data_IF_601943049831
#
_entry.id   IF_601943049831
#
_cell.length_a   1.000
_cell.length_b   1.000
_cell.length_c   1.000
_cell.angle_alpha   90.00
_cell.angle_beta   90.00
_cell.angle_gamma   90.00
#
_symmetry.space_group_name_H-M   'P 1'
#
loop_
_entity.id
_entity.type
_entity.pdbx_description
1 polymer ?
#
# COMPACT_ATOMS: atom_id res chain seq x y z
N UNK A 1 41.94 63.89 -18.20
CA UNK A 1 42.76 63.39 -17.04
C UNK A 1 42.81 62.38 -16.14
N UNK A 2 43.16 61.28 -16.71
CA UNK A 2 43.91 60.03 -16.66
C UNK A 2 44.02 59.67 -15.70
N UNK A 3 44.67 58.56 -15.32
CA UNK A 3 44.53 57.22 -15.97
C UNK A 3 45.04 55.84 -15.19
N UNK A 4 44.37 55.00 -15.37
CA UNK A 4 45.04 53.48 -14.59
C UNK A 4 46.62 53.91 -14.48
N UNK A 5 47.43 52.75 -13.96
CA UNK A 5 47.59 51.63 -14.57
C UNK A 5 47.96 50.37 -13.96
N UNK A 6 47.97 49.08 -14.55
CA UNK A 6 47.72 47.73 -13.96
C UNK A 6 49.81 47.33 -13.50
N UNK A 7 49.54 46.55 -12.95
CA UNK A 7 50.81 45.60 -13.56
C UNK A 7 50.55 44.13 -11.97
N UNK A 8 51.01 42.88 -12.52
CA UNK A 8 51.82 42.70 -13.22
C UNK A 8 51.59 40.84 -12.74
N UNK A 9 51.34 40.16 -13.96
CA UNK A 9 51.40 38.83 -14.28
C UNK A 9 52.77 38.30 -14.03
N UNK A 10 53.01 36.73 -13.64
CA UNK A 10 54.15 36.26 -13.23
C UNK A 10 53.63 34.96 -13.93
N UNK A 11 54.13 34.51 -15.04
CA UNK A 11 53.94 32.61 -15.53
C UNK A 11 55.08 32.12 -14.91
N UNK A 12 55.16 30.97 -14.56
CA UNK A 12 55.74 29.66 -14.31
C UNK A 12 56.07 28.56 -15.53
N UNK A 13 56.16 28.09 -16.39
CA UNK A 13 56.36 27.55 -17.28
C UNK A 13 56.70 26.10 -16.42
N UNK A 14 55.66 24.78 -16.71
CA UNK A 14 56.55 23.48 -16.45
C UNK A 14 55.92 22.82 -17.45
N UNK A 15 56.51 22.13 -18.03
CA UNK A 15 56.82 21.52 -19.19
C UNK A 15 55.78 20.46 -19.44
N UNK A 16 55.78 20.01 -20.90
CA UNK A 16 54.22 18.53 -21.60
C UNK A 16 55.56 17.67 -21.75
N UNK A 17 55.00 16.49 -20.69
CA UNK A 17 55.38 14.87 -20.88
C UNK A 17 54.32 14.62 -21.85
N UNK A 18 54.33 14.15 -22.82
CA UNK A 18 53.42 13.37 -23.31
C UNK A 18 53.59 11.94 -23.05
N UNK A 19 52.59 11.29 -22.21
CA UNK A 19 52.58 10.05 -22.39
C UNK A 19 51.07 9.20 -22.60
N UNK A 20 51.52 8.59 -23.74
CA UNK A 20 50.68 7.88 -24.69
C UNK A 20 49.88 6.74 -23.93
N UNK A 21 48.93 6.90 -22.82
CA UNK A 21 48.15 5.80 -22.42
C UNK A 21 47.09 5.36 -23.19
N UNK A 22 47.45 4.11 -23.81
CA UNK A 22 46.15 3.26 -24.56
C UNK A 22 45.21 3.30 -23.89
N UNK A 23 43.61 2.97 -24.27
CA UNK A 23 42.49 2.67 -23.35
C UNK A 23 42.07 1.45 -23.61
N UNK A 24 41.97 0.94 -22.12
CA UNK A 24 41.55 -0.15 -21.78
C UNK A 24 40.39 -0.29 -22.32
N UNK A 25 39.53 -1.06 -22.28
CA UNK A 25 37.99 -1.27 -22.57
C UNK A 25 37.79 -1.99 -21.22
N UNK A 26 37.09 -1.47 -20.50
CA UNK A 26 36.84 -2.10 -19.39
C UNK A 26 35.17 -3.21 -19.86
N UNK A 27 35.90 -4.74 -20.14
CA UNK A 27 34.97 -5.97 -20.43
C UNK A 27 33.43 -5.69 -18.88
N UNK A 28 32.39 -5.38 -18.81
CA UNK A 28 31.81 -5.19 -17.77
C UNK A 28 30.55 -5.87 -18.12
N UNK A 29 30.86 -6.99 -18.34
CA UNK A 29 29.52 -8.18 -18.28
C UNK A 29 28.87 -8.16 -16.60
N UNK A 30 27.73 -7.00 -16.98
CA UNK A 30 26.50 -6.67 -16.06
C UNK A 30 25.47 -7.05 -16.12
N UNK A 31 24.83 -7.77 -15.40
CA UNK A 31 23.77 -8.78 -15.42
C UNK A 31 22.55 -8.02 -16.16
N UNK A 32 21.86 -8.09 -17.25
CA UNK A 32 20.58 -7.55 -17.39
C UNK A 32 19.92 -8.26 -16.68
N UNK A 33 19.27 -7.80 -15.59
CA UNK A 33 18.00 -8.18 -15.39
C UNK A 33 16.83 -8.21 -15.71
N UNK A 34 16.38 -9.21 -16.10
CA UNK A 34 15.07 -9.52 -16.81
C UNK A 34 14.30 -9.78 -15.54
N UNK A 35 13.70 -8.50 -15.39
CA UNK A 35 12.41 -8.65 -14.76
C UNK A 35 11.39 -9.59 -15.34
N UNK A 36 11.45 -11.03 -15.15
CA UNK A 36 10.41 -11.58 -16.25
C UNK A 36 8.88 -11.02 -14.98
N UNK A 37 7.81 -10.39 -16.03
CA UNK A 37 6.64 -9.79 -15.20
C UNK A 37 5.98 -11.21 -14.53
N UNK A 38 6.17 -11.73 -12.72
CA UNK A 38 6.46 -12.85 -11.81
C UNK A 38 4.22 -12.54 -12.39
N UNK A 39 4.03 -13.50 -13.11
CA UNK A 39 2.23 -13.96 -13.16
C UNK A 39 1.66 -13.90 -11.58
N UNK A 40 0.78 -13.04 -11.50
CA UNK A 40 0.43 -13.24 -9.57
C UNK A 40 -0.19 -14.88 -9.44
N UNK A 41 0.07 -15.82 -9.69
CA UNK A 41 -0.16 -16.78 -9.67
C UNK A 41 0.86 -17.91 -8.53
N UNK A 42 2.08 -16.70 -8.84
CA UNK A 42 3.47 -17.53 -8.07
C UNK A 42 3.67 -17.51 -6.47
N UNK A 43 2.70 -16.24 -6.10
CA UNK A 43 2.73 -16.19 -4.96
C UNK A 43 2.06 -16.54 -3.78
N UNK A 44 2.50 -17.00 -2.61
CA UNK A 44 1.72 -17.80 -1.61
C UNK A 44 0.52 -17.01 -1.31
N UNK A 45 -0.81 -17.35 -1.14
CA UNK A 45 -1.47 -16.15 -0.44
C UNK A 45 -1.89 -15.91 0.68
N UNK A 46 -1.96 -15.35 1.59
CA UNK A 46 -2.42 -14.23 2.39
C UNK A 46 -2.94 -15.24 3.84
N UNK A 47 -2.67 -15.81 4.50
CA UNK A 47 -3.43 -16.29 5.49
C UNK A 47 -3.59 -16.08 6.87
N UNK A 48 -4.23 -15.95 7.57
CA UNK A 48 -4.51 -15.82 8.81
C UNK A 48 -3.57 -16.30 9.96
N UNK A 49 -2.78 -15.06 10.72
CA UNK A 49 -1.97 -15.36 12.29
C UNK A 49 -3.14 -15.82 13.28
N UNK A 50 -2.82 -16.66 13.98
CA UNK A 50 -3.56 -17.47 15.39
C UNK A 50 -3.17 -16.27 16.05
N UNK A 51 -2.25 -15.75 16.41
CA UNK A 51 -2.71 -14.54 17.21
C UNK A 51 -3.45 -13.51 17.14
N UNK A 52 -4.10 -13.29 16.35
CA UNK A 52 -4.80 -12.19 15.88
C UNK A 52 -6.70 -13.26 16.29
N UNK A 53 -6.64 -14.34 16.22
CA UNK A 53 -7.55 -15.15 16.59
C UNK A 53 -8.37 -14.56 17.61
N UNK A 54 -8.22 -14.43 19.04
CA UNK A 54 -8.89 -14.12 20.09
C UNK A 54 -9.73 -12.58 20.16
N UNK A 55 -9.17 -11.96 18.75
CA UNK A 55 -9.66 -10.41 18.64
C UNK A 55 -10.49 -10.11 17.54
N UNK A 56 -10.79 -11.28 16.74
CA UNK A 56 -11.58 -11.57 15.34
C UNK A 56 -12.95 -11.91 15.38
N UNK A 57 -13.78 -11.60 14.87
CA UNK A 57 -15.25 -12.75 14.75
C UNK A 57 -15.03 -14.27 14.27
N UNK A 58 -15.80 -15.36 15.03
CA UNK A 58 -15.76 -16.54 14.64
C UNK A 58 -15.82 -16.84 12.88
N UNK A 59 -16.27 -15.74 11.67
CA UNK A 59 -16.33 -15.41 10.39
C UNK A 59 -15.21 -15.88 10.09
N UNK A 60 -13.99 -15.08 10.44
CA UNK A 60 -12.61 -14.99 10.44
C UNK A 60 -11.68 -16.21 10.06
N UNK A 61 -11.57 -16.96 11.14
CA UNK A 61 -11.31 -18.14 10.89
C UNK A 61 -11.94 -19.37 10.14
N UNK A 62 -13.00 -19.32 10.22
CA UNK A 62 -13.69 -19.82 8.62
C UNK A 62 -13.74 -19.60 7.38
N UNK A 63 -13.62 -18.09 7.11
CA UNK A 63 -13.52 -17.56 5.77
C UNK A 63 -12.11 -17.93 5.51
N UNK A 64 -10.73 -17.64 6.56
CA UNK A 64 -9.82 -17.98 6.15
C UNK A 64 -9.02 -19.23 5.83
N UNK A 65 -9.62 -20.08 6.64
CA UNK A 65 -9.23 -21.87 5.98
C UNK A 65 -10.22 -22.52 5.04
N UNK A 66 -10.98 -21.51 4.46
CA UNK A 66 -11.90 -22.07 3.48
C UNK A 66 -10.85 -21.10 2.17
N UNK A 67 -10.48 -20.04 2.38
CA UNK A 67 -9.52 -19.34 1.28
C UNK A 67 -7.90 -20.21 1.25
N UNK A 68 -7.71 -20.45 2.01
CA UNK A 68 -6.49 -21.39 2.10
C UNK A 68 -6.61 -23.09 1.59
N UNK A 69 -7.56 -23.73 1.97
CA UNK A 69 -8.20 -24.66 1.41
C UNK A 69 -8.52 -25.06 -0.19
N UNK A 70 -8.71 -23.55 -0.80
CA UNK A 70 -9.34 -23.14 -1.93
C UNK A 70 -7.77 -22.89 -2.56
N UNK A 71 -6.76 -22.40 -2.50
CA UNK A 71 -5.75 -21.35 -3.16
C UNK A 71 -5.91 -20.35 -3.00
N UNK A 72 -7.24 -19.28 -2.86
CA UNK A 72 -7.83 -18.31 -3.46
C UNK A 72 -7.11 -17.24 -2.72
N UNK A 73 -6.88 -16.13 -3.84
CA UNK A 73 -6.58 -14.75 -3.52
C UNK A 73 -7.53 -13.86 -3.00
N UNK A 74 -7.20 -12.32 -2.46
CA UNK A 74 -8.49 -11.67 -2.26
C UNK A 74 -9.07 -10.86 -3.74
N UNK A 75 -7.95 -10.81 -5.10
CA UNK A 75 -8.29 -10.16 -5.59
C UNK A 75 -9.30 -11.30 -6.22
N UNK A 76 -9.16 -12.38 -6.16
CA UNK A 76 -10.63 -13.87 -7.10
C UNK A 76 -10.96 -13.42 -6.58
N UNK A 77 -11.55 -13.47 -4.91
CA UNK A 77 -12.47 -13.23 -4.20
C UNK A 77 -13.67 -12.32 -4.33
N UNK A 78 -12.62 -10.97 -4.26
CA UNK A 78 -13.17 -9.71 -4.87
C UNK A 78 -13.91 -9.47 -6.01
N UNK A 79 -13.11 -10.08 -6.83
CA UNK A 79 -13.81 -9.92 -8.50
C UNK A 79 -15.15 -11.00 -8.58
N UNK A 80 -14.97 -12.12 -7.89
CA UNK A 80 -16.61 -12.83 -7.71
C UNK A 80 -17.68 -12.22 -6.58
N UNK A 81 -17.50 -11.48 -5.77
CA UNK A 81 -18.63 -11.48 -5.18
C UNK A 81 -18.77 -9.89 -5.13
N UNK A 82 -17.95 -9.29 -6.57
CA UNK A 82 -17.89 -7.57 -6.52
C UNK A 82 -18.17 -6.76 -5.73
N UNK A 83 -16.77 -6.65 -5.45
CA UNK A 83 -16.34 -5.79 -3.92
C UNK A 83 -14.63 -5.55 -4.60
N UNK A 84 -14.18 -4.41 -3.97
CA UNK A 84 -12.71 -4.04 -3.81
C UNK A 84 -12.20 -4.88 -3.02
N UNK A 85 -10.97 -5.25 -3.55
CA UNK A 85 -9.66 -6.48 -3.20
C UNK A 85 -9.96 -5.92 -1.73
N UNK A 86 -9.06 -4.54 -1.19
CA UNK A 86 -9.05 -4.42 0.32
C UNK A 86 -10.46 -4.75 1.23
N UNK A 87 -11.58 -3.94 0.70
CA UNK A 87 -12.51 -3.94 1.21
C UNK A 87 -13.76 -5.97 1.59
N UNK A 88 -13.03 -6.83 0.91
CA UNK A 88 -12.98 -8.28 1.18
C UNK A 88 -12.16 -8.73 2.30
N UNK A 89 -10.58 -8.39 2.08
CA UNK A 89 -9.43 -8.70 2.36
C UNK A 89 -10.10 -7.90 4.62
N UNK A 90 -10.41 -6.73 4.26
CA UNK A 90 -11.34 -6.22 5.69
C UNK A 90 -12.28 -6.62 6.30
N UNK A 91 -12.93 -7.18 5.22
CA UNK A 91 -14.49 -8.50 5.21
C UNK A 91 -14.06 -9.62 6.63
N UNK A 92 -12.78 -10.35 5.74
CA UNK A 92 -12.00 -11.29 6.47
C UNK A 92 -11.11 -11.34 7.80
N UNK A 93 -10.70 -9.96 7.92
CA UNK A 93 -10.59 -9.76 9.42
C UNK A 93 -11.94 -8.97 10.48
N UNK A 94 -12.85 -9.07 9.58
CA UNK A 94 -14.65 -8.50 10.82
C UNK A 94 -14.36 -7.17 10.81
N UNK A 95 -13.46 -5.61 9.63
CA UNK A 95 -13.57 -4.76 10.11
C UNK A 95 -14.57 -4.40 8.94
N UNK A 96 -15.39 -5.01 7.82
CA UNK A 96 -16.23 -4.86 7.27
C UNK A 96 -17.57 -5.87 7.08
N UNK A 97 -19.08 -5.21 7.15
CA UNK A 97 -19.60 -5.76 7.27
C UNK A 97 -20.04 -6.63 5.71
N UNK A 98 -20.63 -7.38 5.88
CA UNK A 98 -21.71 -8.35 4.80
C UNK A 98 -22.72 -7.65 4.33
N UNK A 99 -22.74 -7.75 3.15
CA UNK A 99 -24.33 -7.75 3.18
C UNK A 99 -25.36 -9.21 2.97
N UNK A 100 -26.76 -9.73 2.73
CA UNK A 100 -26.65 -10.79 2.24
C UNK A 100 -26.64 -11.10 1.26
N UNK A 101 -26.43 -10.46 -0.27
CA UNK A 101 -25.50 -10.71 -1.59
C UNK A 101 -24.42 -11.11 -1.29
N UNK A 102 -23.25 -10.65 -0.29
CA UNK A 102 -22.10 -10.98 -0.15
C UNK A 102 -22.12 -12.18 0.39
N UNK A 103 -22.88 -12.71 1.16
CA UNK A 103 -23.07 -13.50 1.92
C UNK A 103 -23.13 -15.01 0.79
N UNK A 104 -23.90 -14.88 0.05
CA UNK A 104 -24.29 -15.76 -0.57
C UNK A 104 -23.25 -16.10 -1.68
N UNK A 105 -22.76 -15.04 -2.58
CA UNK A 105 -21.43 -14.98 -3.38
C UNK A 105 -20.08 -15.66 -2.66
N UNK A 106 -20.32 -15.35 -1.39
CA UNK A 106 -18.69 -15.92 -0.36
C UNK A 106 -18.86 -17.13 -0.22
N UNK A 107 -20.31 -17.74 0.18
CA UNK A 107 -20.65 -19.29 0.55
C UNK A 107 -20.28 -19.92 -1.08
N UNK A 108 -20.69 -19.59 -2.24
CA UNK A 108 -20.63 -20.57 -3.82
C UNK A 108 -19.52 -20.07 -3.42
N UNK A 109 -18.15 -19.15 -4.02
CA UNK A 109 -16.93 -19.29 -3.52
C UNK A 109 -15.81 -20.18 -2.87
N UNK A 110 -16.26 -19.72 -1.46
CA UNK A 110 -15.24 -20.54 -0.23
C UNK A 110 -16.23 -22.11 -0.05
N UNK A 111 -17.03 -22.18 -1.19
CA UNK A 111 -17.51 -23.91 -0.60
C UNK A 111 -17.72 -23.89 0.84
N UNK A 112 -18.58 -22.54 1.73
CA UNK A 112 -19.41 -22.42 3.17
C UNK A 112 -20.60 -22.69 2.84
N UNK A 113 -21.46 -23.26 4.29
CA UNK A 113 -22.40 -23.61 4.30
C UNK A 113 -23.62 -22.13 4.03
N UNK A 114 -24.57 -21.94 3.59
CA UNK A 114 -24.71 -20.17 3.43
C UNK A 114 -25.69 -20.11 4.78
N UNK A 115 -26.07 -21.24 5.61
CA UNK A 115 -26.55 -20.67 7.08
C UNK A 115 -25.39 -20.68 7.60
N UNK A 116 -24.64 -21.34 7.99
CA UNK A 116 -23.20 -21.10 8.92
C UNK A 116 -22.43 -19.45 8.85
N UNK A 117 -22.50 -19.57 7.50
CA UNK A 117 -21.89 -17.97 7.31
C UNK A 117 -22.87 -16.83 7.30
N UNK A 118 -24.24 -17.27 7.17
CA UNK A 118 -25.23 -16.20 7.67
C UNK A 118 -24.98 -16.08 9.23
N UNK A 119 -24.81 -16.87 10.00
CA UNK A 119 -25.10 -16.91 11.32
C UNK A 119 -23.75 -16.04 12.18
N UNK A 120 -22.33 -16.47 10.95
CA UNK A 120 -21.48 -15.36 11.45
C UNK A 120 -21.13 -14.41 11.06
N UNK A 121 -21.21 -13.93 9.82
CA UNK A 121 -21.41 -12.96 9.16
C UNK A 121 -22.59 -11.69 10.13
N UNK A 122 -23.94 -12.12 10.66
CA UNK A 122 -24.67 -11.63 11.11
C UNK A 122 -24.42 -10.38 11.34
N UNK A 123 -25.44 -9.48 12.21
CA UNK A 123 -24.97 -8.10 12.99
C UNK A 123 -24.04 -6.95 12.44
N UNK A 124 -23.68 -6.29 13.56
CA UNK A 124 -22.77 -4.84 13.08
C UNK A 124 -21.36 -4.88 13.53
N UNK A 125 -20.16 -4.92 12.43
CA UNK A 125 -18.50 -5.07 12.89
C UNK A 125 -17.90 -4.45 13.93
N UNK A 126 -17.52 -5.11 14.78
CA UNK A 126 -16.70 -4.42 16.08
C UNK A 126 -15.56 -4.16 15.65
N UNK A 127 -15.53 -2.69 14.74
CA UNK A 127 -14.14 -2.35 13.92
C UNK A 127 -13.10 -1.75 15.11
N UNK A 128 -11.76 -2.08 14.40
CA UNK A 128 -10.17 -1.66 15.58
C UNK A 128 -10.37 -2.06 16.65
N UNK A 129 -10.54 -3.65 16.49
CA UNK A 129 -9.91 -4.80 17.02
C UNK A 129 -8.59 -5.65 16.91
N UNK A 130 -8.40 -5.32 15.99
CA UNK A 130 -7.23 -5.90 14.94
C UNK A 130 -5.75 -5.59 15.28
N UNK A 131 -5.45 -4.46 15.79
CA UNK A 131 -3.77 -3.91 16.21
C UNK A 131 -4.06 -3.18 17.39
N UNK A 132 -2.86 -3.63 18.59
CA UNK A 132 -2.42 -2.81 19.32
C UNK A 132 -1.79 -1.41 18.38
N UNK A 133 -2.13 -0.46 19.13
CA UNK A 133 -1.70 1.36 19.28
C UNK A 133 -0.14 1.50 19.82
N UNK A 134 0.74 1.75 19.25
CA UNK A 134 1.36 1.20 18.17
C UNK A 134 1.42 0.34 17.33
N UNK A 135 1.12 0.29 15.77
CA UNK A 135 1.50 -1.19 15.26
C UNK A 135 2.44 -1.75 15.09
N UNK A 136 2.80 -3.20 15.56
CA UNK A 136 4.06 -3.82 15.50
C UNK A 136 4.97 -4.49 14.15
N UNK A 137 3.96 -4.82 13.61
CA UNK A 137 3.93 -5.47 12.22
C UNK A 137 4.94 -4.27 11.22
N UNK A 138 5.78 -4.87 10.79
CA UNK A 138 6.86 -3.43 9.93
C UNK A 138 5.87 -2.76 9.16
N UNK A 139 4.80 -4.01 8.01
CA UNK A 139 4.43 -3.37 6.70
C UNK A 139 3.21 -2.45 7.45
N UNK A 140 2.77 -2.58 8.41
CA UNK A 140 1.19 -1.71 8.95
C UNK A 140 2.00 -0.68 9.74
N UNK A 141 3.19 -0.59 10.32
CA UNK A 141 4.08 0.20 11.18
C UNK A 141 3.82 1.35 10.22
N UNK A 142 4.67 1.04 8.72
CA UNK A 142 4.89 1.84 7.82
C UNK A 142 3.82 2.99 7.46
N UNK A 143 2.27 2.13 7.64
CA UNK A 143 1.62 3.36 7.56
C UNK A 143 1.56 4.20 8.29
N UNK A 144 2.00 3.69 9.46
CA UNK A 144 1.80 4.56 10.50
C UNK A 144 2.68 5.76 10.79
N UNK A 145 4.01 5.52 10.31
CA UNK A 145 5.12 6.41 9.86
C UNK A 145 4.86 7.60 9.11
N UNK A 146 3.89 7.47 8.13
CA UNK A 146 3.49 8.44 6.86
C UNK A 146 2.38 9.25 7.90
N UNK A 147 1.51 8.72 8.77
CA UNK A 147 0.66 9.60 9.48
C UNK A 147 1.36 10.49 10.50
N UNK A 148 2.17 9.97 10.87
CA UNK A 148 3.44 10.36 12.10
C UNK A 148 3.68 11.87 11.42
N UNK A 149 4.58 11.62 10.09
CA UNK A 149 5.32 12.17 9.79
C UNK A 149 4.51 13.45 8.69
N UNK A 150 3.67 13.13 8.13
CA UNK A 150 2.97 13.74 6.77
C UNK A 150 2.05 14.33 7.62
N UNK A 151 1.35 13.79 8.78
CA UNK A 151 0.03 14.15 9.45
C UNK A 151 -0.50 15.88 9.44
N UNK A 152 0.31 16.11 9.79
CA UNK A 152 0.10 17.86 9.82
C UNK A 152 0.45 18.37 7.86
N UNK A 153 1.14 17.80 7.44
CA UNK A 153 1.56 18.60 5.89
C UNK A 153 -0.17 18.60 5.14
N UNK A 154 -0.70 16.80 5.38
CA UNK A 154 -1.76 16.56 4.69
C UNK A 154 -2.77 17.92 5.15
N UNK A 155 -3.09 17.56 6.62
CA UNK A 155 -4.16 18.86 6.96
C UNK A 155 -4.14 20.33 6.70
N UNK A 156 -2.88 20.33 6.25
CA UNK A 156 -2.39 22.13 6.10
C UNK A 156 -3.03 22.28 4.56
N UNK A 157 -2.63 20.93 3.35
CA UNK A 157 -2.80 21.06 2.25
C UNK A 157 -4.49 20.96 2.01
N UNK A 158 -5.11 19.90 2.72
CA UNK A 158 -6.44 19.74 2.37
C UNK A 158 -7.32 21.15 3.13
N UNK A 159 -6.47 21.72 3.80
CA UNK A 159 -7.49 22.83 4.62
C UNK A 159 -7.41 24.02 3.20
N UNK A 160 -5.98 23.95 2.71
CA UNK A 160 -6.36 25.49 1.84
C UNK A 160 -6.88 24.67 0.52
N UNK A 161 -7.20 23.29 0.26
CA UNK A 161 -8.08 23.12 -0.87
C UNK A 161 -9.57 23.37 -0.33
N UNK A 162 -9.79 22.94 0.83
CA UNK A 162 -11.47 22.33 0.74
C UNK A 162 -12.02 22.80 1.71
N UNK A 163 -10.95 23.96 2.63
CA UNK A 163 -11.56 24.98 3.53
C UNK A 163 -11.64 23.88 5.18
N UNK A 164 -12.55 24.45 6.44
CA UNK A 164 -12.05 23.86 7.55
C UNK A 164 -12.90 22.79 7.32
N UNK A 165 -12.20 21.29 7.74
CA UNK A 165 -13.28 20.66 7.71
C UNK A 165 -12.56 19.13 7.32
N UNK A 166 -13.18 17.73 7.41
CA UNK A 166 -12.23 16.76 7.69
C UNK A 166 -12.32 15.78 5.87
N UNK A 167 -11.33 14.79 5.67
CA UNK A 167 -11.76 13.54 4.70
C UNK A 167 -12.55 12.66 5.52
N UNK A 168 -13.61 11.99 5.17
CA UNK A 168 -14.33 11.07 5.68
C UNK A 168 -13.58 9.71 5.52
N UNK A 169 -13.38 8.75 7.00
CA UNK A 169 -13.20 7.65 6.48
C UNK A 169 -14.72 6.91 7.07
N UNK A 170 -15.26 7.08 6.49
CA UNK A 170 -16.94 6.59 6.16
C UNK A 170 -17.63 6.50 5.24
N UNK A 171 -17.41 7.72 4.59
CA UNK A 171 -17.88 7.88 3.57
C UNK A 171 -16.62 7.86 2.09
N UNK A 172 -16.19 6.70 2.36
CA UNK A 172 -14.37 6.62 2.00
C UNK A 172 -14.58 5.12 1.31
N UNK A 173 -13.35 5.14 0.17
CA UNK A 173 -13.01 3.76 -0.49
C UNK A 173 -11.38 3.65 -0.71
N UNK A 174 -10.50 2.68 -0.90
CA UNK A 174 -9.15 2.53 -0.49
C UNK A 174 -8.72 1.19 -1.53
N UNK A 175 -8.00 1.42 -2.22
CA UNK A 175 -7.19 0.30 -2.94
C UNK A 175 -5.97 0.39 -3.23
N UNK A 176 -5.53 -0.76 -3.62
CA UNK A 176 -3.98 -0.63 -3.39
C UNK A 176 -3.40 -1.51 -4.68
N UNK A 177 -2.83 -0.72 -6.03
CA UNK A 177 -2.09 -1.11 -6.80
C UNK A 177 -0.90 -1.00 -7.06
N UNK A 178 -0.08 -2.18 -7.73
CA UNK A 178 1.35 -2.21 -7.91
C UNK A 178 1.31 -1.55 -9.21
N UNK A 179 2.45 -0.63 -9.25
CA UNK A 179 2.88 0.36 -9.88
C UNK A 179 4.74 -0.30 -10.43
N UNK A 180 5.28 -0.30 -11.33
CA UNK A 180 6.60 -0.83 -11.86
C UNK A 180 7.08 0.17 -13.13
N UNK A 181 8.40 1.08 -13.16
CA UNK A 181 9.05 1.95 -13.54
C UNK A 181 10.27 0.97 -13.74
N UNK A 182 11.49 2.47 -14.27
CA UNK A 182 12.84 1.74 -14.47
C UNK A 182 13.65 1.67 -13.21
N UNK A 183 12.71 1.90 -11.90
CA UNK A 183 13.56 2.21 -10.04
C UNK A 183 12.94 0.93 -9.94
N UNK A 184 11.88 0.14 -10.23
CA UNK A 184 11.61 -1.20 -9.57
C UNK A 184 10.00 -0.75 -9.38
N UNK A 185 9.59 -2.07 -8.34
CA UNK A 185 8.58 -1.90 -8.15
C UNK A 185 7.60 -0.92 -6.87
N UNK A 186 6.45 -0.36 -7.32
CA UNK A 186 6.06 0.49 -5.77
C UNK A 186 4.37 0.18 -5.93
N UNK A 187 4.32 -0.04 -4.40
CA UNK A 187 3.10 -0.16 -3.79
C UNK A 187 2.30 1.40 -3.39
N UNK A 188 1.12 1.13 -4.48
CA UNK A 188 0.18 2.53 -4.49
C UNK A 188 -0.94 2.39 -3.94
N UNK A 189 -1.06 3.28 -2.89
CA UNK A 189 -2.27 3.33 -2.14
C UNK A 189 -2.91 4.51 -1.65
N UNK A 190 -4.33 4.11 -2.56
CA UNK A 190 -5.33 5.50 -3.13
C UNK A 190 -6.36 5.76 -1.80
N UNK A 191 -5.95 7.23 -1.20
CA UNK A 191 -7.01 7.06 0.07
C UNK A 191 -8.45 8.04 -0.71
N UNK A 192 -9.34 7.88 -0.55
CA UNK A 192 -10.24 8.72 -1.10
C UNK A 192 -11.71 8.83 -0.23
N UNK A 193 -11.83 9.92 0.18
CA UNK A 193 -12.72 10.12 1.36
C UNK A 193 -13.49 11.43 0.73
N UNK A 194 -15.07 11.49 0.85
CA UNK A 194 -15.59 12.72 0.66
C UNK A 194 -15.35 13.52 1.93
N UNK A 195 -15.12 14.98 1.16
CA UNK A 195 -14.70 15.90 2.22
C UNK A 195 -16.26 16.40 2.96
N UNK A 196 -15.75 16.87 4.29
CA UNK A 196 -17.11 16.99 5.21
C UNK A 196 -16.68 18.58 6.01
N UNK A 197 -17.37 19.89 5.60
CA UNK A 197 -17.03 20.65 6.08
C UNK A 197 -17.51 20.83 8.08
N UNK A 198 -17.13 21.69 8.64
CA UNK A 198 -17.52 21.83 9.62
C UNK A 198 -18.80 22.79 9.57
N UNK A 199 -19.85 22.66 10.63
CA UNK A 199 -21.04 22.97 10.31
C UNK A 199 -21.11 24.68 11.27
N UNK A 200 -21.38 25.45 11.03
CA UNK A 200 -21.68 26.49 12.01
C UNK A 200 -22.60 26.74 12.78
N UNK A 201 -22.50 26.31 14.23
CA UNK A 201 -23.81 26.38 14.60
C UNK A 201 -23.73 26.91 16.02
#
# INVERSE_FOLDING_TARGET
MALSPRLAVSARLASRAFTSVRPVVPLTAGRCFHSTPTAMGERPVATLNEELIPRLPPSSPTLFEAKKKKNLTFEAIAKHVGRDEVAIAALFYGQAMASPEDVQKLSEVLEIDPGKLASQLGGFPNRGSTLDMPPKDPTIYRLYEIVQNYGQAYKAVMHEKFGDGIMSAISFSTKVEKETDDKGEWAKITLRGKWLPYSRF
#
